data_IF_240490900420
#
_entry.id   IF_240490900420
#
_cell.length_a   1.000
_cell.length_b   1.000
_cell.length_c   1.000
_cell.angle_alpha   90.00
_cell.angle_beta   90.00
_cell.angle_gamma   90.00
#
_symmetry.space_group_name_H-M   'P 1'
#
loop_
_entity.id
_entity.type
_entity.pdbx_description
1 polymer ?
#
# COMPACT_ATOMS: atom_id res chain seq x y z
N UNK A 1 -3.85 -1.31 -4.99
CA UNK A 1 -3.51 -0.06 -4.02
C UNK A 1 -4.93 0.31 -3.65
N UNK A 2 -5.61 0.88 -4.02
CA UNK A 2 -6.68 1.74 -4.02
C UNK A 2 -8.21 0.83 -3.79
N UNK A 3 -8.05 -0.20 -4.72
CA UNK A 3 -8.79 -1.33 -4.82
C UNK A 3 -9.42 -1.86 -2.89
N UNK A 4 -7.70 -2.34 -2.18
CA UNK A 4 -7.63 -2.67 -0.98
C UNK A 4 -8.21 -1.63 -0.17
N UNK A 5 -8.03 -0.35 -0.34
CA UNK A 5 -8.06 0.71 0.54
C UNK A 5 -10.19 0.82 0.64
N UNK A 6 -10.46 0.67 -0.60
CA UNK A 6 -12.23 0.73 -0.79
C UNK A 6 -12.52 -0.73 -0.25
N UNK A 7 -11.95 -1.48 -0.57
CA UNK A 7 -12.30 -3.08 0.06
C UNK A 7 -12.41 -3.03 1.53
N UNK A 8 -11.25 -2.63 2.09
CA UNK A 8 -11.59 -2.75 3.62
C UNK A 8 -12.40 -1.53 4.17
N UNK A 9 -12.70 -0.48 3.55
CA UNK A 9 -13.85 0.37 4.04
C UNK A 9 -15.09 0.07 4.10
N UNK A 10 -15.15 0.16 2.71
CA UNK A 10 -16.71 -1.26 2.79
C UNK A 10 -16.74 -2.66 3.45
N UNK A 11 -16.06 -3.10 4.25
CA UNK A 11 -16.14 -4.53 5.01
C UNK A 11 -16.12 -3.57 6.10
N UNK A 12 -15.92 -2.20 6.33
CA UNK A 12 -15.71 -1.73 7.97
C UNK A 12 -17.47 -0.76 8.45
N UNK A 13 -17.95 -0.81 6.56
CA UNK A 13 -18.88 0.39 7.06
C UNK A 13 -17.99 2.11 7.24
N UNK A 14 -17.39 1.96 6.77
CA UNK A 14 -16.74 3.40 7.13
C UNK A 14 -16.55 4.15 5.75
N UNK A 15 -16.45 5.72 5.40
CA UNK A 15 -16.08 6.50 4.79
C UNK A 15 -14.49 6.36 4.51
N UNK A 16 -14.00 6.44 2.74
CA UNK A 16 -12.70 6.55 2.43
C UNK A 16 -12.10 7.62 2.06
N UNK A 17 -11.30 8.34 3.04
CA UNK A 17 -10.66 9.35 2.53
C UNK A 17 -10.73 10.08 1.44
N UNK A 18 -10.43 10.72 0.72
CA UNK A 18 -9.96 11.59 -0.35
C UNK A 18 -8.25 10.96 -0.82
N UNK A 19 -8.53 10.77 -2.14
CA UNK A 19 -7.37 9.89 -2.96
C UNK A 19 -5.83 11.15 -2.45
N UNK A 20 -5.87 12.15 -2.58
CA UNK A 20 -4.46 12.86 -1.87
C UNK A 20 -4.39 12.33 -0.52
N UNK A 21 -5.00 12.39 0.29
CA UNK A 21 -5.38 11.77 1.51
C UNK A 21 -4.17 10.53 1.75
N UNK A 22 -4.56 9.72 1.17
CA UNK A 22 -4.64 8.17 1.03
C UNK A 22 -3.41 8.13 0.57
N UNK A 23 -2.88 8.80 -0.53
CA UNK A 23 -1.58 8.51 -1.67
C UNK A 23 -0.59 9.43 -1.80
N UNK A 24 -1.21 10.54 -1.14
CA UNK A 24 -0.17 11.82 -0.90
C UNK A 24 0.02 12.07 -2.26
N UNK A 25 0.26 13.60 -2.55
CA UNK A 25 0.59 14.69 -3.44
C UNK A 25 1.09 13.42 -4.89
N UNK A 26 0.24 14.41 -5.93
CA UNK A 26 1.01 13.07 -7.26
C UNK A 26 2.42 13.89 -7.70
N UNK A 27 2.52 15.18 -7.53
CA UNK A 27 3.88 15.84 -8.05
C UNK A 27 5.33 15.62 -6.96
N UNK A 28 5.26 14.47 -6.13
CA UNK A 28 5.94 14.48 -5.67
C UNK A 28 7.23 13.05 -7.11
N UNK A 29 8.27 13.62 -6.03
CA UNK A 29 9.38 12.54 -7.15
C UNK A 29 8.81 10.83 -6.66
N UNK A 30 9.00 10.02 -7.94
CA UNK A 30 8.47 9.05 -7.88
C UNK A 30 9.19 8.38 -6.59
N UNK A 31 10.59 8.13 -6.41
CA UNK A 31 11.13 7.87 -5.39
C UNK A 31 10.93 8.04 -4.02
N UNK A 32 10.66 9.27 -3.54
CA UNK A 32 10.17 9.25 -2.27
C UNK A 32 8.37 9.23 -2.36
N UNK A 33 7.38 9.35 -2.94
CA UNK A 33 6.25 8.74 -3.24
C UNK A 33 6.57 7.38 -3.15
N UNK A 34 6.98 6.79 -3.48
CA UNK A 34 6.84 4.98 -2.90
C UNK A 34 7.42 4.75 -1.66
N UNK A 35 8.52 5.59 -1.17
CA UNK A 35 9.06 5.78 0.28
C UNK A 35 7.90 5.86 1.37
N UNK A 36 7.22 7.34 0.84
CA UNK A 36 6.10 7.57 1.46
C UNK A 36 4.82 6.80 1.77
N UNK A 37 4.25 5.80 0.24
CA UNK A 37 3.44 4.87 0.43
C UNK A 37 3.55 4.17 1.25
N UNK A 38 4.55 3.34 1.72
CA UNK A 38 5.46 2.17 2.23
C UNK A 38 4.94 2.60 3.97
N UNK A 39 4.90 3.98 4.19
CA UNK A 39 4.45 3.86 5.56
C UNK A 39 3.13 3.96 5.87
N UNK A 40 2.46 3.92 4.65
CA UNK A 40 1.14 4.05 4.77
C UNK A 40 0.17 2.63 5.19
N UNK A 41 1.13 1.89 4.86
CA UNK A 41 0.58 0.43 4.81
C UNK A 41 1.05 -0.30 5.66
N UNK A 42 0.04 -0.94 6.44
CA UNK A 42 0.40 -2.26 7.59
C UNK A 42 1.21 -3.16 6.96
N UNK A 43 2.19 -3.04 6.54
CA UNK A 43 3.43 -3.87 5.96
C UNK A 43 4.42 -4.68 6.79
N UNK A 44 4.75 -5.52 6.86
CA UNK A 44 5.37 -6.35 8.00
C UNK A 44 7.21 -5.63 7.70
N UNK A 45 7.77 -6.13 8.86
CA UNK A 45 9.68 -5.74 8.82
C UNK A 45 10.17 -6.15 7.54
N UNK A 46 10.24 -6.88 6.98
CA UNK A 46 10.38 -7.89 5.75
C UNK A 46 9.47 -7.22 4.62
N UNK A 47 8.92 -6.87 4.18
CA UNK A 47 8.59 -6.35 3.49
C UNK A 47 8.92 -4.71 3.33
N UNK A 48 8.77 -3.86 4.50
CA UNK A 48 9.15 -2.78 4.94
C UNK A 48 10.75 -2.76 4.42
N UNK A 49 12.10 -3.74 4.31
CA UNK A 49 13.10 -3.52 4.28
C UNK A 49 13.14 -3.81 2.84
N UNK A 50 12.42 -4.85 2.27
CA UNK A 50 12.34 -5.05 0.44
C UNK A 50 12.10 -3.58 -0.16
N UNK A 51 11.62 -2.83 0.34
CA UNK A 51 10.94 -1.56 -0.51
C UNK A 51 12.32 -0.66 -0.16
N UNK A 52 12.82 -0.60 0.78
CA UNK A 52 13.95 0.22 1.23
C UNK A 52 15.09 -0.16 0.73
N UNK A 53 15.61 -1.47 0.62
CA UNK A 53 16.70 -1.80 -0.09
C UNK A 53 16.57 -2.04 -1.67
N UNK A 54 15.04 -1.73 -2.05
CA UNK A 54 15.15 -2.12 -3.45
C UNK A 54 16.17 -0.52 -4.45
N UNK A 55 16.85 -1.32 -5.17
CA UNK A 55 18.02 -0.60 -6.03
C UNK A 55 17.57 0.85 -6.86
N UNK A 56 16.31 -0.10 -7.38
CA UNK A 56 15.70 1.46 -8.15
C UNK A 56 14.16 1.88 -7.81
N UNK A 57 13.56 3.37 -8.61
CA UNK A 57 12.11 3.32 -8.21
C UNK A 57 11.13 2.44 -8.52
N UNK A 58 11.65 1.44 -10.05
CA UNK A 58 10.97 0.55 -10.58
C UNK A 58 10.92 -0.71 -9.46
N UNK A 59 11.61 -1.05 -8.99
CA UNK A 59 12.12 -2.19 -7.95
C UNK A 59 11.79 -2.00 -6.92
N UNK A 60 11.32 -0.66 -6.38
CA UNK A 60 10.45 -0.36 -5.34
C UNK A 60 9.29 -0.18 -5.60
N UNK A 61 8.86 0.05 -6.81
CA UNK A 61 7.03 0.12 -6.78
C UNK A 61 6.96 -1.46 -7.29
N UNK A 62 7.55 -2.52 -7.22
CA UNK A 62 7.57 -4.17 -7.71
C UNK A 62 6.93 -4.50 -6.46
N UNK A 63 8.22 -4.21 -5.45
CA UNK A 63 8.43 -4.76 -4.13
C UNK A 63 6.87 -3.91 -2.72
N UNK A 64 6.70 -2.92 -3.52
CA UNK A 64 5.59 -2.27 -2.46
C UNK A 64 4.25 -3.03 -3.24
N UNK A 65 3.94 -3.43 -4.65
CA UNK A 65 3.17 -4.01 -4.82
C UNK A 65 3.17 -5.77 -4.48
N UNK A 66 3.95 -6.06 -4.39
CA UNK A 66 3.92 -7.62 -3.97
C UNK A 66 3.35 -7.67 -2.17
N UNK A 67 4.00 -6.76 -1.79
CA UNK A 67 3.42 -6.17 0.11
C UNK A 67 1.79 -5.85 0.11
N UNK A 68 1.40 -4.74 -0.99
CA UNK A 68 0.16 -4.56 -1.31
C UNK A 68 -0.69 -6.35 -1.80
N UNK A 69 -0.16 -6.76 -2.67
CA UNK A 69 -1.12 -8.34 -2.99
C UNK A 69 -1.33 -8.69 -1.75
N UNK A 70 -0.32 -9.48 -0.68
CA UNK A 70 -0.26 -10.07 0.51
C UNK A 70 -1.49 -9.60 1.30
N UNK A 71 -1.05 -8.44 1.33
CA UNK A 71 -2.16 -7.74 2.49
C UNK A 71 -3.58 -7.87 1.30
N UNK A 72 -3.97 -8.19 0.72
CA UNK A 72 -4.85 -8.34 -0.01
C UNK A 72 -5.72 -9.46 0.21
N UNK A 73 -4.86 -10.34 -0.12
CA UNK A 73 -5.45 -11.83 0.10
C UNK A 73 -5.07 -12.10 1.28
N UNK A 74 -4.92 -11.34 2.40
CA UNK A 74 -5.02 -11.41 4.10
C UNK A 74 -6.26 -10.91 4.44
N UNK A 75 -6.50 -9.98 3.76
CA UNK A 75 -7.99 -9.14 4.00
C UNK A 75 -9.03 -9.97 3.25
N UNK A 76 -9.23 -10.54 2.09
CA UNK A 76 -10.27 -10.95 1.95
C UNK A 76 -10.09 -12.76 2.40
N UNK A 77 -9.34 -13.33 3.20
CA UNK A 77 -9.63 -14.22 4.06
C UNK A 77 -10.05 -13.80 5.01
N UNK A 78 -9.55 -12.75 5.37
CA UNK A 78 -10.72 -11.69 7.12
C UNK A 78 -12.06 -11.79 6.74
N UNK A 79 -12.29 -11.59 5.90
CA UNK A 79 -13.84 -11.26 5.23
C UNK A 79 -14.58 -12.45 4.84
N UNK A 80 -13.65 -13.76 4.52
CA UNK A 80 -14.86 -14.45 4.30
C UNK A 80 -14.68 -15.58 5.21
N UNK A 81 -14.30 -15.15 6.18
CA UNK A 81 -14.97 -15.61 7.63
C UNK A 81 -15.70 -15.18 8.59
#
# INVERSE_FOLDING_TARGET
>A
MMALFERIAEARGTDLPEREVLLGPAEADAGERLYTLATRIPIGAADRYAVLSAPSAVDRLVALGEAVDAIAEMVEFQLSQ
#
